data_IF_570788927404
#
_entry.id   IF_570788927404
#
_cell.length_a   1.000
_cell.length_b   1.000
_cell.length_c   1.000
_cell.angle_alpha   90.00
_cell.angle_beta   90.00
_cell.angle_gamma   90.00
#
_symmetry.space_group_name_H-M   'P 1'
#
loop_
_entity.id
_entity.type
_entity.pdbx_description
1 polymer ?
#
# COMPACT_ATOMS: atom_id res chain seq x y z
N UNK A 1 0.29 -65.00 29.57
CA UNK A 1 -0.45 -64.26 28.20
C UNK A 1 -1.33 -62.60 28.23
N UNK A 2 -0.75 -62.02 28.40
CA UNK A 2 -1.35 -60.27 28.56
C UNK A 2 -0.94 -59.64 27.19
N UNK A 3 -2.07 -59.32 26.36
CA UNK A 3 -1.71 -58.55 25.18
C UNK A 3 -1.72 -57.24 25.08
N UNK A 4 -0.49 -56.86 25.11
CA UNK A 4 -0.88 -55.29 24.03
C UNK A 4 -1.50 -53.99 24.21
N UNK A 5 -1.18 -52.65 24.50
CA UNK A 5 -1.48 -51.98 23.95
C UNK A 5 -0.62 -50.43 23.65
N UNK A 6 0.23 -50.36 22.79
CA UNK A 6 1.41 -49.27 22.47
C UNK A 6 -0.07 -48.17 22.29
N UNK A 7 -0.01 -47.17 22.89
CA UNK A 7 -0.65 -46.12 22.67
C UNK A 7 0.11 -44.73 22.02
N UNK A 8 0.50 -44.98 20.95
CA UNK A 8 1.45 -44.10 20.39
C UNK A 8 0.05 -42.53 20.11
N UNK A 9 0.17 -41.31 20.89
CA UNK A 9 -0.88 -40.72 20.97
C UNK A 9 0.04 -39.41 19.82
N UNK A 10 -0.12 -39.23 19.27
CA UNK A 10 0.48 -38.05 18.13
C UNK A 10 0.40 -36.87 18.93
N UNK A 11 1.31 -35.99 18.58
CA UNK A 11 1.57 -34.20 18.49
C UNK A 11 0.82 -33.69 17.24
N UNK A 12 -0.20 -33.25 17.61
CA UNK A 12 -1.33 -32.92 16.46
C UNK A 12 -1.54 -30.84 16.81
N UNK A 13 -0.85 -30.41 17.86
CA UNK A 13 -1.51 -29.50 18.54
C UNK A 13 -0.86 -28.77 18.38
N UNK A 14 0.68 -28.74 17.86
CA UNK A 14 1.62 -28.04 18.14
C UNK A 14 1.62 -27.50 16.72
N UNK A 15 1.48 -28.12 15.72
CA UNK A 15 1.62 -27.70 14.11
C UNK A 15 0.05 -26.98 13.61
N UNK A 16 -0.83 -26.57 14.43
CA UNK A 16 -1.66 -25.76 14.01
C UNK A 16 -1.40 -24.14 14.42
N UNK A 17 -0.92 -24.37 15.54
CA UNK A 17 -0.36 -22.42 15.67
C UNK A 17 0.94 -22.28 15.39
N UNK A 18 1.95 -23.24 14.44
CA UNK A 18 2.74 -22.59 13.60
C UNK A 18 2.05 -22.52 12.25
N UNK A 19 1.39 -23.24 11.96
CA UNK A 19 0.29 -22.87 10.34
C UNK A 19 -0.32 -21.52 10.29
N UNK A 20 -0.48 -21.30 11.32
CA UNK A 20 -1.44 -19.89 11.47
C UNK A 20 -0.25 -18.76 11.14
N UNK A 21 0.78 -18.99 12.21
CA UNK A 21 1.92 -17.92 12.16
C UNK A 21 2.68 -17.82 10.49
N UNK A 22 2.27 -18.72 10.60
CA UNK A 22 3.19 -18.94 8.57
C UNK A 22 2.39 -18.25 7.81
N UNK A 23 1.02 -18.89 7.37
CA UNK A 23 0.24 -17.72 6.78
C UNK A 23 0.06 -16.79 7.25
N UNK A 24 -0.22 -15.97 8.09
CA UNK A 24 0.03 -14.88 8.72
C UNK A 24 1.30 -13.69 7.79
N UNK A 25 1.92 -14.32 8.37
CA UNK A 25 3.47 -13.86 7.42
C UNK A 25 3.71 -13.89 6.35
N UNK A 26 3.17 -14.89 5.71
CA UNK A 26 2.97 -15.31 4.35
C UNK A 26 1.69 -14.11 3.44
N UNK A 27 0.65 -13.49 4.00
CA UNK A 27 -0.05 -12.64 3.57
C UNK A 27 0.44 -11.17 3.36
N UNK A 28 1.47 -10.82 4.87
CA UNK A 28 1.93 -9.95 5.06
C UNK A 28 3.04 -9.26 4.42
N UNK A 29 4.18 -10.23 4.09
CA UNK A 29 4.24 -9.95 2.88
C UNK A 29 4.43 -10.03 1.22
N UNK A 30 2.87 -10.80 1.15
CA UNK A 30 2.06 -10.22 -0.07
C UNK A 30 1.45 -9.04 -0.11
N UNK A 31 1.18 -8.38 1.15
CA UNK A 31 0.86 -7.18 0.81
C UNK A 31 1.56 -6.09 1.19
N UNK A 32 3.09 -6.52 1.23
CA UNK A 32 4.27 -5.39 1.04
C UNK A 32 4.13 -5.62 -0.06
N UNK A 33 4.76 -6.69 -0.50
CA UNK A 33 4.98 -6.93 -2.39
C UNK A 33 4.35 -6.23 -2.84
N UNK A 34 2.82 -6.25 -2.94
CA UNK A 34 1.78 -5.07 -4.09
C UNK A 34 2.03 -4.16 -3.68
N UNK A 35 2.00 -3.34 -2.25
CA UNK A 35 2.19 -2.21 -2.07
C UNK A 35 3.38 -1.53 -2.30
N UNK A 36 4.58 -2.10 -2.62
CA UNK A 36 5.79 -2.04 -3.42
C UNK A 36 5.75 -1.23 -5.36
N UNK A 37 5.41 -2.85 -5.74
CA UNK A 37 5.04 -2.56 -7.00
C UNK A 37 3.99 -1.54 -7.33
N UNK A 38 3.60 -0.99 -6.65
CA UNK A 38 2.18 -0.25 -7.29
C UNK A 38 2.78 0.85 -6.94
N UNK A 39 3.43 1.23 -5.83
CA UNK A 39 4.20 2.44 -5.30
C UNK A 39 4.91 2.60 -6.74
N UNK A 40 5.70 1.80 -7.22
CA UNK A 40 6.99 1.73 -8.68
C UNK A 40 6.23 2.20 -9.50
N UNK A 41 4.92 1.36 -10.05
CA UNK A 41 4.78 1.38 -10.98
C UNK A 41 3.26 3.24 -10.99
N UNK A 42 3.20 3.56 -9.96
CA UNK A 42 3.10 4.89 -9.98
C UNK A 42 4.23 6.09 -10.24
N UNK A 43 5.28 5.37 -9.77
CA UNK A 43 6.35 6.17 -10.33
C UNK A 43 6.86 6.64 -11.61
N UNK A 44 6.97 4.72 -12.17
CA UNK A 44 7.26 5.45 -13.41
C UNK A 44 6.20 5.63 -14.20
N UNK A 45 4.93 5.77 -14.29
CA UNK A 45 4.16 5.90 -14.63
C UNK A 45 3.34 8.29 -15.08
N UNK A 46 3.97 7.96 -14.00
CA UNK A 46 4.13 9.54 -13.43
C UNK A 46 5.19 10.57 -14.72
N UNK A 47 6.36 9.46 -15.38
CA UNK A 47 7.73 10.06 -15.94
C UNK A 47 8.01 10.67 -14.67
N UNK A 48 8.18 9.91 -14.30
CA UNK A 48 9.30 10.37 -12.63
C UNK A 48 9.36 11.83 -12.24
N UNK A 49 8.09 12.30 -12.34
CA UNK A 49 7.12 13.55 -11.54
C UNK A 49 6.62 13.30 -10.15
N UNK A 50 6.91 11.91 -9.74
CA UNK A 50 6.41 11.42 -8.34
C UNK A 50 7.69 10.62 -7.80
N UNK A 51 7.78 11.05 -6.27
CA UNK A 51 8.97 10.26 -5.91
C UNK A 51 8.22 10.09 -4.05
N UNK A 52 9.47 8.51 -3.89
CA UNK A 52 8.77 7.77 -2.83
C UNK A 52 9.52 8.52 -1.80
N UNK A 53 8.98 8.70 -0.56
CA UNK A 53 9.11 9.38 0.51
C UNK A 53 9.14 8.35 1.84
N UNK A 54 9.80 8.32 2.56
CA UNK A 54 8.78 7.87 4.17
C UNK A 54 8.60 8.81 5.09
N UNK A 55 7.15 8.85 5.54
CA UNK A 55 6.96 9.58 6.35
C UNK A 55 6.59 8.75 7.72
N UNK A 56 6.80 9.33 8.90
CA UNK A 56 6.86 9.02 10.41
C UNK A 56 5.11 9.54 10.53
N UNK A 57 3.94 8.52 10.87
CA UNK A 57 2.99 8.62 11.52
C UNK A 57 2.60 7.90 12.57
N UNK A 58 2.46 8.61 13.47
CA UNK A 58 2.04 7.83 15.06
C UNK A 58 0.04 7.74 14.73
N UNK A 59 -0.50 6.86 14.66
CA UNK A 59 -1.75 6.52 15.11
C UNK A 59 -1.65 5.14 15.78
N UNK A 60 -2.97 5.34 17.10
CA UNK A 60 -3.44 4.08 17.90
C UNK A 60 -2.32 4.33 19.12
N UNK A 61 -1.31 5.37 19.12
CA UNK A 61 -0.33 5.41 20.10
C UNK A 61 1.33 4.38 19.79
N UNK A 62 0.95 3.84 18.14
CA UNK A 62 2.27 3.46 17.42
C UNK A 62 2.76 4.67 16.77
N UNK A 63 4.15 5.05 16.49
CA UNK A 63 4.26 5.29 15.41
C UNK A 63 5.14 4.24 14.23
N UNK A 64 4.66 4.46 13.32
CA UNK A 64 5.45 3.51 12.05
C UNK A 64 5.42 4.48 11.08
N UNK A 65 6.58 3.70 9.94
CA UNK A 65 6.88 4.61 9.12
C UNK A 65 6.07 3.88 8.03
N UNK A 66 5.50 4.84 6.93
CA UNK A 66 4.85 5.05 5.99
C UNK A 66 5.84 4.79 4.72
N UNK A 67 5.85 4.56 3.26
CA UNK A 67 6.16 4.60 2.56
C UNK A 67 5.65 5.80 1.25
N UNK A 68 5.36 6.81 1.10
CA UNK A 68 4.09 7.64 0.24
C UNK A 68 4.85 7.97 -1.18
N UNK A 69 3.83 8.28 -1.96
CA UNK A 69 4.53 8.87 -2.98
C UNK A 69 4.33 10.09 -3.35
N UNK A 70 4.71 11.31 -3.62
CA UNK A 70 5.18 12.61 -3.79
C UNK A 70 5.48 13.29 -4.71
N UNK A 71 4.75 14.26 -5.16
CA UNK A 71 4.74 15.04 -6.48
C UNK A 71 6.40 16.15 -6.10
N UNK A 72 6.98 16.09 -6.91
CA UNK A 72 8.39 17.31 -7.37
C UNK A 72 7.87 18.30 -7.14
N UNK A 73 8.22 19.19 -6.18
CA UNK A 73 8.50 20.84 -6.66
C UNK A 73 8.68 21.54 -7.69
N UNK A 74 8.99 20.80 -9.06
CA UNK A 74 9.55 21.73 -9.97
C UNK A 74 9.09 21.04 -10.83
N UNK A 75 8.38 20.51 -10.96
CA UNK A 75 7.92 19.28 -11.71
C UNK A 75 6.68 20.27 -12.18
N UNK A 76 6.12 20.46 -13.83
CA UNK A 76 5.27 21.19 -15.14
C UNK A 76 4.36 19.86 -14.91
N UNK A 77 2.84 20.08 -14.66
CA UNK A 77 2.01 19.28 -14.37
C UNK A 77 1.33 19.39 -15.70
N UNK A 78 0.94 18.34 -16.64
CA UNK A 78 -0.30 18.33 -17.67
C UNK A 78 -1.13 18.83 -17.19
N UNK A 79 -1.85 19.99 -18.17
CA UNK A 79 -2.59 20.64 -18.00
C UNK A 79 -2.74 21.64 -16.58
N UNK A 80 -1.68 21.83 -15.68
CA UNK A 80 -1.69 22.76 -14.88
C UNK A 80 -1.47 24.10 -15.82
N UNK A 81 -2.83 24.95 -16.36
CA UNK A 81 -2.67 26.43 -16.30
C UNK A 81 -2.38 26.90 -15.36
N UNK A 82 -1.07 27.60 -15.43
CA UNK A 82 -0.90 28.63 -14.51
C UNK A 82 -2.40 30.00 -14.43
N UNK A 83 -2.92 30.09 -13.44
CA UNK A 83 -4.37 30.39 -12.90
C UNK A 83 -3.85 32.06 -13.16
N UNK A 84 -3.33 32.37 -14.50
CA UNK A 84 -3.61 33.53 -15.38
C UNK A 84 -5.03 33.31 -15.51
N UNK A 85 -5.70 34.95 -15.34
CA UNK A 85 -6.98 35.08 -15.32
C UNK A 85 -8.16 34.10 -16.62
N UNK A 86 -8.81 33.76 -15.97
CA UNK A 86 -10.25 33.26 -17.18
C UNK A 86 -10.20 33.62 -17.97
N UNK A 87 -9.55 33.39 -19.14
CA UNK A 87 -9.97 34.61 -20.45
C UNK A 87 -10.77 33.48 -21.68
N UNK A 88 -11.52 32.51 -20.71
CA UNK A 88 -12.59 32.23 -21.45
C UNK A 88 -13.97 32.71 -21.72
N UNK A 89 -14.56 32.77 -23.02
CA UNK A 89 -15.59 33.31 -23.36
C UNK A 89 -16.62 33.11 -22.05
N UNK A 90 -17.55 34.24 -21.54
CA UNK A 90 -18.32 33.96 -20.49
C UNK A 90 -19.40 33.57 -21.14
N UNK A 91 -20.36 32.33 -20.77
CA UNK A 91 -21.73 31.81 -21.26
C UNK A 91 -22.91 32.45 -21.16
N UNK A 92 -22.44 33.63 -20.26
CA UNK A 92 -23.61 34.18 -19.31
C UNK A 92 -24.77 35.09 -21.00
N UNK A 93 -24.33 34.94 -21.85
CA UNK A 93 -25.34 36.18 -22.93
C UNK A 93 -26.17 34.87 -24.04
N UNK A 94 -26.78 33.78 -23.29
CA UNK A 94 -27.70 33.32 -23.95
C UNK A 94 -29.33 33.57 -22.87
N UNK A 95 -29.93 34.93 -22.87
CA UNK A 95 -31.39 35.12 -22.35
C UNK A 95 -32.16 34.56 -23.60
N UNK A 96 -32.80 34.39 -23.75
CA UNK A 96 -33.97 33.83 -24.03
C UNK A 96 -34.69 35.06 -24.55
#
# INVERSE_FOLDING_TARGET
MTSTTTNDRQPESATQHRQSDTEQTALDALREELARRTLDAMVELSTHRLVKTKRERTADGLTYTETVVVLKADVDLPGESTLGEPDGPNTNEVAG
#
